data_IF_323558727088
#
_entry.id   IF_323558727088
#
_cell.length_a   1.000
_cell.length_b   1.000
_cell.length_c   1.000
_cell.angle_alpha   90.00
_cell.angle_beta   90.00
_cell.angle_gamma   90.00
#
_symmetry.space_group_name_H-M   'P 1'
#
loop_
_entity.id
_entity.type
_entity.pdbx_description
1 polymer ?
#
# COMPACT_ATOMS: atom_id res chain seq x y z
N UNK A 1 -10.81 -3.52 9.71
CA UNK A 1 -9.45 -4.45 10.46
C UNK A 1 -8.79 -4.69 9.33
N UNK A 2 -7.63 -4.70 9.12
CA UNK A 2 -6.88 -5.35 8.33
C UNK A 2 -5.94 -6.10 9.15
N UNK A 3 -5.83 -6.88 8.16
CA UNK A 3 -4.57 -8.22 8.67
C UNK A 3 -2.64 -7.89 8.10
N UNK A 4 -2.15 -9.18 8.35
CA UNK A 4 -0.93 -8.61 7.69
C UNK A 4 -1.16 -10.10 6.47
N UNK A 5 -0.37 -9.40 4.98
CA UNK A 5 -0.90 -9.87 4.22
C UNK A 5 -1.81 -9.68 3.21
N UNK A 6 -2.96 -8.25 3.80
CA UNK A 6 -3.55 -7.73 3.25
C UNK A 6 -3.72 -6.88 2.08
N UNK A 7 -4.31 -6.68 1.34
CA UNK A 7 -4.28 -5.70 0.32
C UNK A 7 -4.91 -4.38 0.99
N UNK A 8 -4.29 -3.55 0.44
CA UNK A 8 -4.77 -1.93 0.83
C UNK A 8 -4.88 -1.29 -0.44
N UNK A 9 -5.79 0.06 -0.49
CA UNK A 9 -5.90 0.74 -1.59
C UNK A 9 -5.53 2.23 -0.59
N UNK A 10 -4.40 2.94 -1.18
CA UNK A 10 -3.80 4.23 -0.56
C UNK A 10 -4.65 5.46 -1.49
N UNK A 11 -4.91 6.34 -0.72
CA UNK A 11 -5.49 7.60 -1.43
C UNK A 11 -4.83 8.16 -2.48
N UNK A 12 -3.33 8.10 -2.09
CA UNK A 12 -2.39 8.79 -3.31
C UNK A 12 -1.87 7.21 -4.07
N UNK A 13 -2.46 7.74 -5.22
CA UNK A 13 -1.61 6.45 -6.24
C UNK A 13 -0.27 6.24 -6.52
N UNK A 14 0.34 5.17 -5.99
CA UNK A 14 2.01 5.14 -6.44
C UNK A 14 2.29 5.61 -7.75
N UNK A 15 3.57 6.29 -7.77
CA UNK A 15 3.94 7.25 -9.16
C UNK A 15 4.40 5.71 -10.31
N UNK A 16 4.60 4.37 -9.86
CA UNK A 16 4.61 3.23 -10.67
C UNK A 16 3.59 3.49 -11.60
N UNK A 17 3.97 3.27 -13.21
CA UNK A 17 3.06 2.96 -13.74
C UNK A 17 3.33 1.21 -14.17
N UNK A 18 1.49 0.80 -14.20
CA UNK A 18 1.33 -0.69 -14.75
C UNK A 18 2.03 -1.16 -16.20
N UNK A 19 3.14 -1.69 -16.43
CA UNK A 19 3.32 -1.93 -17.75
C UNK A 19 2.03 -2.47 -19.09
N UNK A 20 1.12 -3.06 -18.18
CA UNK A 20 0.21 -3.86 -19.07
C UNK A 20 -1.10 -2.83 -19.46
N UNK A 21 -1.67 -1.86 -18.56
CA UNK A 21 -2.35 -1.37 -18.73
C UNK A 21 -2.25 0.32 -18.47
N UNK A 22 -1.17 0.81 -18.58
CA UNK A 22 -0.84 2.24 -18.69
C UNK A 22 -0.68 3.20 -17.35
N UNK A 23 -1.75 2.36 -16.39
CA UNK A 23 -2.11 2.95 -15.39
C UNK A 23 -1.27 2.83 -13.94
N UNK A 24 -1.81 4.09 -13.34
CA UNK A 24 -0.61 4.00 -12.20
C UNK A 24 -1.24 2.81 -11.29
N UNK A 25 -0.36 2.46 -10.44
CA UNK A 25 -0.72 1.29 -9.67
C UNK A 25 -1.10 2.03 -8.00
N UNK A 26 -1.87 1.33 -7.54
CA UNK A 26 -2.97 1.66 -5.90
C UNK A 26 -2.81 0.42 -5.10
N UNK A 27 -2.82 -0.49 -5.14
CA UNK A 27 -2.79 -1.59 -4.56
C UNK A 27 -1.05 -2.31 -3.90
N UNK A 28 -1.15 -2.53 -2.61
CA UNK A 28 -0.30 -2.42 -1.86
C UNK A 28 -0.77 -3.62 -0.90
N UNK A 29 0.75 -4.02 -0.41
CA UNK A 29 0.18 -5.58 0.58
C UNK A 29 0.90 -4.86 1.78
N UNK A 30 0.46 -5.49 2.87
CA UNK A 30 0.91 -5.39 4.21
C UNK A 30 1.80 -5.90 4.53
N UNK A 31 3.03 -5.80 4.77
CA UNK A 31 3.83 -6.78 5.10
C UNK A 31 4.51 -6.52 6.54
N UNK A 32 3.60 -5.66 7.27
CA UNK A 32 4.28 -5.61 8.59
C UNK A 32 2.99 -5.43 9.36
N UNK A 33 2.85 -5.15 10.61
CA UNK A 33 1.64 -4.76 11.45
C UNK A 33 2.77 -4.35 12.22
N UNK A 34 2.38 -3.29 13.27
CA UNK A 34 3.26 -2.81 14.53
C UNK A 34 3.09 -1.60 14.85
N UNK A 35 3.70 -0.90 15.24
CA UNK A 35 3.55 0.73 15.35
C UNK A 35 4.01 1.18 14.42
N UNK A 36 4.67 1.01 13.49
CA UNK A 36 5.02 1.14 12.09
C UNK A 36 4.56 0.68 10.91
N UNK A 37 4.04 0.25 10.15
CA UNK A 37 3.48 -0.13 8.97
C UNK A 37 4.17 -0.44 7.98
N UNK A 38 4.35 -1.51 7.46
CA UNK A 38 5.32 -1.61 6.18
C UNK A 38 4.38 -2.12 5.01
N UNK A 39 4.55 -1.12 3.86
CA UNK A 39 3.86 -1.48 2.83
C UNK A 39 4.33 -1.92 1.90
N UNK A 40 3.99 -2.81 0.71
CA UNK A 40 4.97 -3.62 -0.08
C UNK A 40 4.20 -3.14 -1.40
N UNK A 41 4.66 -2.41 -2.59
CA UNK A 41 3.75 -2.19 -3.83
C UNK A 41 3.71 -3.36 -4.75
N UNK A 42 2.65 -3.85 -5.27
CA UNK A 42 2.31 -4.99 -6.63
C UNK A 42 2.63 -5.55 -7.22
N UNK A 43 3.30 -3.89 -7.90
CA UNK A 43 3.41 -3.60 -8.94
C UNK A 43 5.23 -3.38 -9.67
N UNK A 44 5.64 -3.32 -8.37
CA UNK A 44 7.17 -2.65 -8.36
C UNK A 44 7.83 -2.96 -7.33
N UNK A 45 7.20 -3.64 -6.44
CA UNK A 45 8.05 -4.21 -5.33
C UNK A 45 8.55 -3.16 -4.14
N UNK A 46 7.86 -1.95 -4.58
CA UNK A 46 8.38 -0.47 -3.58
C UNK A 46 8.27 -0.98 -2.17
N UNK A 47 9.34 -0.70 -1.45
CA UNK A 47 8.66 -0.76 -0.22
C UNK A 47 8.13 0.64 0.66
N UNK A 48 7.21 0.89 1.55
CA UNK A 48 7.14 1.93 2.10
C UNK A 48 6.82 1.71 3.85
N UNK A 49 8.18 2.38 4.44
CA UNK A 49 7.57 2.26 6.05
C UNK A 49 7.10 3.59 6.43
N UNK A 50 5.99 3.76 7.04
CA UNK A 50 5.40 5.06 8.13
C UNK A 50 4.61 4.10 9.05
N UNK A 51 4.06 5.25 10.16
CA UNK A 51 3.52 5.19 11.21
C UNK A 51 2.39 4.47 10.97
N UNK A 52 1.73 4.31 12.12
CA UNK A 52 0.24 3.76 11.71
C UNK A 52 -0.87 4.29 11.80
N UNK A 53 0.07 5.62 12.62
CA UNK A 53 -1.18 7.17 12.39
C UNK A 53 -0.95 7.63 10.87
N UNK A 54 -0.18 7.71 10.37
CA UNK A 54 0.18 8.16 9.10
C UNK A 54 -0.65 7.06 7.54
N UNK A 55 -0.56 6.05 8.24
CA UNK A 55 -0.82 4.93 7.30
C UNK A 55 -2.45 5.12 7.10
N UNK A 56 -3.18 5.08 8.49
CA UNK A 56 -4.77 5.16 8.63
C UNK A 56 -5.27 6.12 8.02
N UNK A 57 -4.39 7.45 8.04
CA UNK A 57 -4.85 8.95 7.60
C UNK A 57 -4.62 8.41 6.11
N UNK A 58 -3.85 7.99 5.22
CA UNK A 58 -3.28 7.93 3.88
C UNK A 58 -4.27 6.74 3.38
N UNK A 59 -4.46 5.93 3.91
CA UNK A 59 -5.28 4.71 3.70
C UNK A 59 -6.45 4.97 2.78
N UNK A 60 -7.10 4.20 1.89
CA UNK A 60 -8.44 4.67 1.29
C UNK A 60 -9.93 3.44 1.98
N UNK A 61 -9.13 2.13 2.01
CA UNK A 61 -9.76 1.27 2.28
C UNK A 61 -8.90 0.10 2.29
N UNK A 62 -9.53 -1.18 2.54
CA UNK A 62 -8.66 -2.49 2.69
C UNK A 62 -9.99 -3.06 1.38
N UNK A 63 -8.61 -3.88 0.63
CA UNK A 63 -9.42 -4.51 -0.56
C UNK A 63 -10.02 -5.71 -0.61
#
# INVERSE_FOLDING_TARGET
>A
MYTLGDFVEMKKPHACVIKETGKKANRWEITRLGADIKIKCSNCDHVVMMSRHDFEQKMKRVL
#
